data_IF_241023055288
#
_entry.id   IF_241023055288
#
_cell.length_a   1.000
_cell.length_b   1.000
_cell.length_c   1.000
_cell.angle_alpha   90.00
_cell.angle_beta   90.00
_cell.angle_gamma   90.00
#
_symmetry.space_group_name_H-M   'P 1'
#
loop_
_entity.id
_entity.type
_entity.pdbx_description
1 polymer ?
#
# COMPACT_ATOMS: atom_id res chain seq x y z
N UNK A 1 3.60 2.21 13.69
CA UNK A 1 3.38 1.58 12.60
C UNK A 1 4.83 0.63 12.20
N UNK A 2 4.19 -0.15 12.64
CA UNK A 2 5.64 -1.55 11.81
C UNK A 2 5.44 -1.24 10.40
N UNK A 3 5.97 -0.59 9.42
CA UNK A 3 6.14 -0.35 7.67
C UNK A 3 6.59 -1.39 6.98
N UNK A 4 7.84 -2.87 8.08
CA UNK A 4 8.73 -3.56 7.10
C UNK A 4 7.28 -4.83 6.94
N UNK A 5 6.78 -4.86 8.05
CA UNK A 5 5.29 -6.26 8.05
C UNK A 5 4.80 -5.89 6.39
N UNK A 6 4.83 -4.93 5.75
CA UNK A 6 3.88 -4.19 4.37
C UNK A 6 4.90 -5.50 3.09
N UNK A 7 6.22 -5.70 3.49
CA UNK A 7 7.12 -5.81 2.44
C UNK A 7 7.57 -7.53 2.93
N UNK A 8 7.58 -7.36 4.05
CA UNK A 8 8.52 -9.23 4.32
C UNK A 8 7.51 -9.05 5.87
N UNK A 9 7.31 -10.55 6.40
CA UNK A 9 6.44 -11.34 7.52
C UNK A 9 7.54 -12.47 7.78
N UNK A 10 7.74 -12.37 9.17
CA UNK A 10 8.48 -13.76 9.86
C UNK A 10 7.32 -15.44 9.03
N UNK A 11 8.29 -16.45 9.11
CA UNK A 11 7.70 -17.69 9.16
C UNK A 11 6.04 -17.55 9.96
N UNK A 12 5.07 -17.96 9.93
CA UNK A 12 4.01 -18.26 10.36
C UNK A 12 3.54 -16.65 11.24
N UNK A 13 3.82 -15.61 10.69
CA UNK A 13 3.24 -14.55 10.20
C UNK A 13 2.08 -14.34 9.16
N UNK A 14 1.20 -12.95 9.50
CA UNK A 14 0.43 -12.55 8.18
C UNK A 14 1.00 -10.89 7.94
N UNK A 15 0.67 -10.93 6.88
CA UNK A 15 0.46 -9.04 7.11
C UNK A 15 -0.68 -8.60 7.62
N UNK A 16 -0.84 -7.12 7.15
CA UNK A 16 -1.75 -6.44 8.29
C UNK A 16 -2.96 -6.98 7.41
N UNK A 17 -4.27 -7.51 8.33
CA UNK A 17 -5.02 -7.98 8.32
C UNK A 17 -6.06 -7.02 7.13
N UNK A 18 -6.35 -5.82 7.05
CA UNK A 18 -6.81 -5.18 6.36
C UNK A 18 -6.84 -5.91 4.96
N UNK A 19 -5.55 -6.39 4.38
CA UNK A 19 -5.14 -6.86 3.19
C UNK A 19 -6.05 -8.08 2.78
N UNK A 20 -6.38 -9.00 4.09
CA UNK A 20 -7.31 -10.35 4.07
C UNK A 20 -8.51 -10.36 3.66
N UNK A 21 -8.92 -8.98 4.51
CA UNK A 21 -10.35 -8.64 5.05
C UNK A 21 -10.64 -8.53 3.79
N UNK A 22 -9.92 -7.25 2.46
CA UNK A 22 -10.46 -7.02 1.98
C UNK A 22 -11.08 -8.21 0.84
N UNK A 23 -9.57 -9.06 0.45
CA UNK A 23 -9.52 -9.85 -0.57
C UNK A 23 -11.23 -11.04 -0.03
N UNK A 24 -11.30 -10.95 1.38
CA UNK A 24 -12.50 -11.88 1.99
C UNK A 24 -13.79 -11.33 1.68
N UNK A 25 -13.85 -9.98 1.94
CA UNK A 25 -15.15 -9.40 2.01
C UNK A 25 -15.69 -8.22 1.19
N UNK A 26 -14.63 -8.15 0.17
CA UNK A 26 -15.19 -7.67 -1.51
C UNK A 26 -16.17 -8.28 -1.82
N UNK A 27 -17.21 -7.52 -3.18
CA UNK A 27 -17.85 -8.03 -3.78
C UNK A 27 -16.88 -8.35 -5.20
N UNK A 28 -17.75 -9.58 -6.18
CA UNK A 28 -16.87 -10.17 -7.33
C UNK A 28 -16.46 -8.69 -8.08
N UNK A 29 -17.49 -8.11 -8.12
CA UNK A 29 -17.75 -7.11 -9.21
C UNK A 29 -16.34 -5.50 -8.61
N UNK A 30 -16.05 -5.59 -7.71
CA UNK A 30 -15.16 -4.77 -7.12
C UNK A 30 -13.49 -5.66 -7.19
N UNK A 31 -13.58 -6.19 -6.79
CA UNK A 31 -12.74 -7.29 -7.07
C UNK A 31 -12.49 -6.97 -8.56
N UNK A 32 -12.85 -7.58 -9.59
CA UNK A 32 -13.08 -7.24 -10.54
C UNK A 32 -12.65 -6.04 -11.22
N UNK A 33 -12.70 -4.95 -10.55
CA UNK A 33 -12.50 -3.17 -11.54
C UNK A 33 -11.21 -3.41 -10.56
N UNK A 34 -10.82 -3.86 -9.98
CA UNK A 34 -9.13 -3.97 -8.97
C UNK A 34 -8.31 -5.02 -9.65
N UNK A 35 -8.87 -5.72 -10.09
CA UNK A 35 -8.15 -7.39 -10.50
C UNK A 35 -7.07 -7.68 -9.62
N UNK A 36 -8.17 -7.93 -8.71
CA UNK A 36 -7.97 -8.79 -7.74
C UNK A 36 -8.14 -10.11 -7.73
N UNK A 37 -7.45 -11.26 -6.82
CA UNK A 37 -7.71 -12.65 -6.73
C UNK A 37 -7.40 -12.64 -5.16
N UNK A 38 -6.92 -14.36 -5.05
CA UNK A 38 -7.00 -14.75 -3.58
C UNK A 38 -5.67 -14.43 -2.70
N UNK A 39 -5.67 -14.70 -1.71
CA UNK A 39 -4.26 -14.07 -1.19
C UNK A 39 -3.13 -14.65 -1.53
N UNK A 40 -3.42 -15.92 -1.69
CA UNK A 40 -2.04 -17.16 -2.68
C UNK A 40 -1.73 -16.60 -3.66
N UNK A 41 -2.03 -15.32 -4.28
CA UNK A 41 -1.64 -14.81 -5.42
C UNK A 41 -0.32 -13.87 -5.47
N UNK A 42 -0.27 -13.16 -4.18
CA UNK A 42 0.20 -11.87 -3.62
C UNK A 42 1.74 -12.05 -3.34
N UNK A 43 3.31 -12.06 -3.15
CA UNK A 43 3.97 -12.09 -2.74
C UNK A 43 4.24 -11.47 -1.70
N UNK A 44 3.65 -9.93 -1.62
CA UNK A 44 2.85 -9.80 -0.14
C UNK A 44 2.35 -10.30 0.83
N UNK A 45 1.85 -11.16 0.23
CA UNK A 45 0.21 -11.83 1.67
C UNK A 45 0.85 -13.64 1.94
N UNK A 46 2.17 -13.44 1.28
CA UNK A 46 2.78 -15.27 0.82
C UNK A 46 3.90 -15.81 2.04
N UNK A 47 4.35 -14.11 2.48
CA UNK A 47 6.12 -14.27 2.60
C UNK A 47 6.34 -14.79 4.18
N UNK A 48 5.20 -14.88 4.64
CA UNK A 48 5.28 -15.79 6.18
C UNK A 48 4.77 -16.99 6.12
N UNK A 49 4.02 -17.78 4.90
CA UNK A 49 3.68 -18.85 4.91
C UNK A 49 2.49 -19.13 5.17
N UNK A 50 1.84 -18.59 5.60
CA UNK A 50 0.24 -18.77 6.05
C UNK A 50 -0.87 -17.39 5.61
N UNK A 51 -1.95 -17.42 5.23
CA UNK A 51 -2.67 -16.49 4.80
C UNK A 51 -4.18 -16.73 5.58
N UNK A 52 -4.05 -17.79 6.62
CA UNK A 52 -5.55 -18.07 6.73
C UNK A 52 -4.73 -18.22 8.44
N UNK A 53 -6.40 -17.55 9.47
CA UNK A 53 -5.77 -17.28 11.15
C UNK A 53 -6.94 -17.77 11.74
N UNK A 54 -6.92 -18.73 12.15
CA UNK A 54 -7.70 -19.71 13.00
C UNK A 54 -8.70 -18.94 14.22
N UNK A 55 -9.89 -19.03 13.60
CA UNK A 55 -10.44 -18.21 14.80
C UNK A 55 -11.51 -16.85 13.94
N UNK A 56 -10.48 -16.50 13.31
CA UNK A 56 -10.87 -15.20 12.36
C UNK A 56 -11.76 -15.05 11.10
N UNK A 57 -12.78 -14.51 10.98
CA UNK A 57 -13.62 -14.50 10.08
C UNK A 57 -13.27 -12.86 8.90
N UNK A 58 -12.30 -12.74 8.13
CA UNK A 58 -11.52 -11.91 7.50
C UNK A 58 -12.71 -11.04 6.61
N UNK A 59 -13.96 -11.82 6.24
CA UNK A 59 -15.32 -11.36 5.81
C UNK A 59 -15.83 -10.30 6.60
N UNK A 60 -16.17 -11.17 7.97
CA UNK A 60 -17.02 -10.25 8.66
C UNK A 60 -16.49 -8.82 8.69
N UNK A 61 -14.83 -9.06 9.76
CA UNK A 61 -13.79 -8.02 10.10
C UNK A 61 -13.54 -7.20 8.88
N UNK A 62 -13.81 -7.48 7.62
CA UNK A 62 -14.40 -6.27 6.26
C UNK A 62 -15.61 -5.57 6.17
N UNK A 63 -16.34 -5.96 6.74
CA UNK A 63 -18.23 -5.37 6.58
C UNK A 63 -17.52 -4.21 8.44
N UNK A 64 -17.34 -5.08 9.35
CA UNK A 64 -16.85 -3.99 10.78
C UNK A 64 -16.03 -2.74 9.96
N UNK A 65 -14.89 -2.85 9.33
CA UNK A 65 -13.90 -1.74 9.44
C UNK A 65 -14.81 -0.96 8.46
N UNK A 66 -15.39 -1.43 6.77
CA UNK A 66 -16.49 -0.69 6.26
C UNK A 66 -17.58 0.20 7.10
N UNK A 67 -18.19 0.05 7.70
CA UNK A 67 -18.85 0.22 9.05
C UNK A 67 -18.37 1.81 10.25
N UNK A 68 -17.20 0.55 10.49
CA UNK A 68 -15.97 2.01 11.51
C UNK A 68 -15.83 3.24 10.25
N UNK A 69 -15.68 3.05 9.10
CA UNK A 69 -14.78 3.95 7.75
C UNK A 69 -16.23 5.06 7.95
N UNK A 70 -17.53 4.52 8.02
CA UNK A 70 -18.50 5.33 7.17
C UNK A 70 -18.91 6.09 8.96
N UNK A 71 -18.52 5.64 9.89
CA UNK A 71 -19.01 6.65 11.35
C UNK A 71 -17.90 7.44 11.40
N UNK A 72 -16.81 7.29 11.04
CA UNK A 72 -15.63 8.12 10.61
C UNK A 72 -16.01 8.97 9.64
N UNK A 73 -17.44 9.43 9.29
CA UNK A 73 -17.34 10.53 7.95
C UNK A 73 -17.08 10.27 6.38
N UNK A 74 -15.94 8.66 6.50
CA UNK A 74 -15.47 8.94 5.41
C UNK A 74 -16.44 8.04 4.00
N UNK A 75 -16.45 9.01 2.93
CA UNK A 75 -17.15 9.20 1.51
C UNK A 75 -17.20 7.98 0.83
N UNK A 76 -18.27 6.83 0.03
CA UNK A 76 -17.64 5.81 -0.47
C UNK A 76 -16.67 5.84 -1.49
N UNK A 77 -16.41 7.28 -1.93
CA UNK A 77 -15.30 7.66 -2.36
C UNK A 77 -13.88 7.55 -2.13
N UNK A 78 -13.54 7.69 -0.89
CA UNK A 78 -12.51 8.02 0.17
C UNK A 78 -12.46 6.70 0.43
N UNK A 79 -13.57 5.47 0.92
CA UNK A 79 -13.41 4.27 0.80
C UNK A 79 -12.49 3.42 -0.04
N UNK A 80 -13.50 3.99 -1.55
CA UNK A 80 -12.92 2.91 -2.71
C UNK A 80 -11.38 3.65 -3.34
N UNK A 81 -10.83 4.95 -2.99
CA UNK A 81 -9.94 5.40 -3.04
C UNK A 81 -8.30 4.85 -1.50
N UNK A 82 -9.02 4.47 -0.72
CA UNK A 82 -8.42 3.46 0.18
C UNK A 82 -7.93 1.99 -0.59
N UNK A 83 -9.07 1.58 -0.69
CA UNK A 83 -9.59 -0.17 -0.99
C UNK A 83 -8.08 -0.04 -2.70
N UNK A 84 -8.41 1.16 -3.54
CA UNK A 84 -6.99 1.21 -4.83
C UNK A 84 -5.81 0.94 -4.14
N UNK A 85 -5.75 1.71 -3.67
CA UNK A 85 -4.01 2.23 -2.63
C UNK A 85 -3.93 0.52 -2.04
N UNK A 86 -4.86 0.19 -1.42
CA UNK A 86 -4.06 -1.19 -0.73
C UNK A 86 -3.92 -2.15 -2.14
N UNK A 87 -5.18 -2.25 -2.93
CA UNK A 87 -4.86 -3.25 -4.35
C UNK A 87 -3.43 -2.50 -5.06
N UNK A 88 -3.45 -1.63 -5.24
CA UNK A 88 -2.15 -1.05 -6.26
C UNK A 88 -0.58 -1.87 -4.88
N UNK A 89 -0.83 -1.96 -3.87
CA UNK A 89 0.25 -2.26 -2.74
C UNK A 89 0.28 -3.98 -3.50
N UNK A 90 -0.93 -4.49 -3.62
CA UNK A 90 -0.50 -5.86 -3.91
C UNK A 90 -0.06 -6.72 -5.13
N UNK A 91 -0.17 -5.69 -6.15
CA UNK A 91 0.18 -5.51 -7.54
C UNK A 91 1.69 -5.10 -7.27
N UNK A 92 1.84 -4.21 -6.66
CA UNK A 92 3.67 -3.93 -6.98
C UNK A 92 4.27 -4.70 -6.03
N UNK A 93 3.84 -5.78 -5.34
CA UNK A 93 5.11 -6.59 -4.49
C UNK A 93 5.02 -7.92 -5.55
N UNK A 94 3.92 -8.21 -6.59
CA UNK A 94 4.29 -8.69 -7.67
C UNK A 94 4.90 -8.36 -8.88
N UNK A 95 5.48 -7.46 -8.77
CA UNK A 95 6.10 -6.76 -10.21
C UNK A 95 7.86 -7.65 -9.99
N UNK A 96 7.82 -8.55 -10.93
CA UNK A 96 9.86 -9.51 -11.39
C UNK A 96 10.42 -8.67 -11.64
N UNK A 97 11.66 -8.95 -11.45
CA UNK A 97 12.87 -7.76 -12.26
C UNK A 97 13.87 -8.81 -12.77
N UNK A 98 14.17 -8.41 -13.86
CA UNK A 98 15.38 -9.68 -14.35
C UNK A 98 16.54 -8.60 -14.64
N UNK A 99 17.61 -9.77 -14.35
CA UNK A 99 19.05 -8.82 -14.63
C UNK A 99 19.71 -8.92 -15.96
N UNK A 100 20.35 -7.72 -16.24
CA UNK A 100 20.84 -7.02 -17.40
C UNK A 100 22.01 -6.33 -17.28
N UNK A 101 22.81 -6.62 -18.29
CA UNK A 101 23.86 -5.33 -18.93
C UNK A 101 23.88 -4.35 -19.65
N UNK A 102 23.78 -3.16 -19.37
CA UNK A 102 24.11 -1.76 -20.14
C UNK A 102 24.36 -1.00 -20.36
N UNK A 103 25.42 -1.42 -21.54
CA UNK A 103 27.23 -0.27 -21.30
C UNK A 103 27.94 -0.79 -20.33
N UNK A 104 28.20 -2.08 -19.84
CA UNK A 104 29.20 -2.75 -18.93
C UNK A 104 28.49 -2.51 -17.47
N UNK A 105 27.46 -2.23 -17.41
CA UNK A 105 26.65 -1.41 -15.81
C UNK A 105 25.41 -2.56 -15.76
N UNK A 106 25.87 -3.18 -14.09
CA UNK A 106 24.64 -3.63 -13.67
C UNK A 106 23.06 -3.31 -14.03
N UNK A 107 22.39 -3.72 -14.82
CA UNK A 107 21.14 -2.87 -14.83
C UNK A 107 20.11 -4.38 -14.94
N UNK A 108 18.68 -3.31 -14.87
CA UNK A 108 17.67 -4.16 -14.63
C UNK A 108 16.19 -3.98 -15.35
N UNK A 109 15.51 -5.23 -15.81
CA UNK A 109 14.77 -5.08 -16.78
C UNK A 109 13.56 -5.57 -16.03
N UNK A 110 12.28 -5.05 -16.49
CA UNK A 110 10.93 -5.71 -15.81
C UNK A 110 10.08 -6.58 -16.88
N UNK A 111 10.31 -7.80 -16.90
CA UNK A 111 10.04 -8.54 -18.38
C UNK A 111 8.11 -8.73 -18.27
N UNK A 112 7.74 -8.55 -17.50
CA UNK A 112 6.33 -8.38 -16.87
C UNK A 112 5.50 -7.55 -17.31
N UNK A 113 4.74 -6.81 -17.69
CA UNK A 113 4.90 -4.76 -17.15
C UNK A 113 3.31 -5.41 -17.06
N UNK A 114 2.35 -6.78 -16.90
CA UNK A 114 1.24 -6.71 -16.29
C UNK A 114 0.89 -6.04 -14.81
N UNK A 115 1.87 -6.39 -13.89
CA UNK A 115 1.68 -5.72 -12.60
C UNK A 115 2.07 -4.10 -12.46
N UNK A 116 3.01 -3.73 -13.74
CA UNK A 116 3.02 -2.48 -13.55
C UNK A 116 1.84 -1.59 -13.99
N UNK A 117 0.97 -2.10 -14.95
CA UNK A 117 0.14 -1.66 -15.40
C UNK A 117 -1.03 -1.45 -14.74
N UNK A 118 -1.17 -2.51 -14.09
CA UNK A 118 -2.29 -2.37 -12.91
C UNK A 118 -1.97 -1.49 -11.89
N UNK A 119 -0.62 -1.21 -11.28
CA UNK A 119 -0.38 -0.18 -10.39
C UNK A 119 -0.60 1.19 -10.82
N UNK A 120 -0.13 1.23 -12.36
CA UNK A 120 -0.42 2.73 -13.29
C UNK A 120 -1.76 3.03 -13.42
N UNK A 121 -2.20 2.01 -13.80
CA UNK A 121 -3.98 2.08 -14.21
C UNK A 121 -4.85 2.75 -12.48
N UNK A 122 -4.87 1.87 -11.57
CA UNK A 122 -5.33 2.08 -10.37
C UNK A 122 -4.58 3.51 -10.00
N UNK A 123 -3.41 4.04 -9.54
CA UNK A 123 -2.84 4.93 -8.89
C UNK A 123 -2.99 6.22 -9.70
N UNK A 124 -3.60 6.19 -11.28
CA UNK A 124 -3.41 7.58 -12.57
C UNK A 124 -1.86 7.57 -12.22
N UNK A 125 -1.20 6.61 -12.78
CA UNK A 125 0.58 7.34 -12.86
C UNK A 125 0.57 7.06 -14.22
N UNK A 126 1.90 7.79 -14.90
CA UNK A 126 2.42 7.41 -16.19
C UNK A 126 2.54 6.03 -16.20
N UNK A 127 2.47 5.16 -16.84
CA UNK A 127 3.58 3.56 -17.23
C UNK A 127 4.70 4.08 -16.91
N UNK A 128 5.54 4.49 -18.09
CA UNK A 128 6.41 4.35 -18.23
C UNK A 128 7.64 5.07 -16.99
N UNK A 129 7.31 6.53 -16.99
CA UNK A 129 7.67 6.80 -15.40
C UNK A 129 7.41 5.82 -14.05
N UNK A 130 6.64 4.86 -13.83
CA UNK A 130 6.65 4.16 -12.91
C UNK A 130 7.84 2.83 -13.29
N UNK A 131 8.09 2.69 -14.63
CA UNK A 131 9.25 1.42 -14.48
C UNK A 131 10.23 2.28 -14.36
N UNK A 132 10.52 3.57 -14.87
CA UNK A 132 11.76 4.43 -15.06
C UNK A 132 12.06 4.66 -12.91
N UNK A 133 11.12 4.99 -12.59
CA UNK A 133 10.81 5.01 -11.21
C UNK A 133 11.68 3.72 -10.48
N UNK A 134 11.15 2.47 -10.43
CA UNK A 134 11.47 1.29 -10.29
C UNK A 134 12.83 0.66 -10.79
N UNK A 135 13.41 0.89 -11.84
CA UNK A 135 14.64 0.55 -12.39
C UNK A 135 15.54 1.69 -12.68
N UNK A 136 15.76 2.58 -12.53
CA UNK A 136 16.64 3.55 -12.15
C UNK A 136 17.02 4.55 -10.95
N UNK A 137 17.95 5.48 -11.43
CA UNK A 137 17.89 6.48 -10.45
C UNK A 137 18.66 7.98 -11.01
N UNK A 138 17.34 8.53 -10.56
CA UNK A 138 18.38 10.10 -10.66
C UNK A 138 19.48 10.50 -9.81
N UNK A 139 20.29 11.59 -9.78
CA UNK A 139 21.09 11.96 -9.06
C UNK A 139 21.64 13.24 -9.57
N UNK A 140 20.87 14.07 -8.49
CA UNK A 140 21.42 15.77 -9.04
C UNK A 140 23.12 16.28 -8.29
N UNK A 141 23.98 16.77 -9.25
CA UNK A 141 25.38 16.69 -8.67
C UNK A 141 25.96 17.75 -9.14
N UNK A 142 26.46 19.18 -8.96
CA UNK A 142 27.23 20.13 -9.19
C UNK A 142 26.10 20.75 -10.42
N UNK A 143 25.10 21.07 -10.20
CA UNK A 143 23.93 21.72 -11.15
C UNK A 143 23.52 20.23 -12.58
N UNK A 144 24.25 19.10 -12.64
CA UNK A 144 23.83 18.27 -13.69
C UNK A 144 23.11 16.95 -12.57
N UNK A 145 21.79 16.34 -13.73
CA UNK A 145 21.55 15.74 -13.66
C UNK A 145 21.84 13.85 -14.43
N UNK A 146 22.38 13.46 -13.45
CA UNK A 146 22.63 12.15 -13.95
C UNK A 146 21.69 10.38 -13.79
N UNK A 147 21.45 10.17 -14.77
CA UNK A 147 20.47 8.96 -14.62
C UNK A 147 21.24 7.43 -14.87
N UNK A 148 21.37 7.15 -13.74
CA UNK A 148 21.78 5.88 -13.85
C UNK A 148 20.78 4.17 -13.70
N UNK A 149 21.48 3.38 -14.05
CA UNK A 149 20.31 2.16 -14.22
C UNK A 149 20.66 1.25 -12.29
N UNK A 150 20.08 0.43 -11.93
CA UNK A 150 19.61 -0.21 -10.82
C UNK A 150 20.16 -1.60 -10.95
N UNK A 151 20.77 -2.05 -10.33
CA UNK A 151 20.68 -3.63 -10.44
C UNK A 151 19.23 -4.06 -9.74
N UNK A 152 19.16 -5.58 -9.55
CA UNK A 152 17.78 -6.13 -8.82
C UNK A 152 17.63 -5.84 -7.87
N UNK A 153 18.03 -6.31 -7.09
CA UNK A 153 18.24 -5.91 -5.88
C UNK A 153 18.09 -4.67 -5.33
N UNK A 154 18.65 -3.42 -5.96
CA UNK A 154 18.40 -2.22 -5.85
C UNK A 154 16.84 -1.81 -6.17
N UNK A 155 16.39 -2.45 -7.27
CA UNK A 155 15.18 -2.44 -7.86
C UNK A 155 14.01 -2.80 -6.80
N UNK A 156 14.77 -4.00 -6.33
CA UNK A 156 13.14 -4.42 -5.21
C UNK A 156 13.79 -3.72 -4.21
N UNK A 157 14.61 -3.27 -3.39
CA UNK A 157 14.78 -2.07 -2.18
C UNK A 157 13.73 -0.68 -2.71
N UNK A 158 14.41 -0.06 -3.82
CA UNK A 158 13.13 1.08 -4.49
C UNK A 158 11.62 0.85 -4.14
N UNK A 159 11.54 -0.36 -5.23
CA UNK A 159 9.73 -0.99 -5.15
C UNK A 159 9.34 -1.22 -3.69
N UNK A 160 10.05 -2.07 -2.66
CA UNK A 160 9.77 -2.22 -0.98
C UNK A 160 9.47 -0.60 -0.49
N UNK A 161 10.89 0.01 -0.81
CA UNK A 161 10.57 1.39 -0.03
C UNK A 161 9.28 2.50 -0.46
N UNK A 162 9.18 2.01 -1.71
CA UNK A 162 7.94 2.89 -2.53
C UNK A 162 6.68 2.45 -1.67
N UNK A 163 6.55 0.61 -1.59
CA UNK A 163 5.59 0.37 -0.95
C UNK A 163 5.41 0.80 0.62
N UNK A 164 6.04 0.90 1.09
CA UNK A 164 6.38 1.17 2.29
C UNK A 164 5.78 3.04 2.86
N UNK A 165 6.40 3.35 1.93
CA UNK A 165 6.39 4.97 1.85
C UNK A 165 4.69 5.15 1.23
N UNK A 166 4.15 4.33 0.46
CA UNK A 166 2.45 4.72 0.25
C UNK A 166 1.86 4.23 1.15
N UNK A 167 2.03 3.03 1.99
CA UNK A 167 1.43 2.79 3.20
C UNK A 167 1.69 2.96 3.86
N UNK A 168 2.73 4.13 4.53
CA UNK A 168 3.12 4.68 6.07
C UNK A 168 1.81 6.18 5.45
N UNK A 169 2.25 6.67 4.22
CA UNK A 169 1.13 7.99 4.04
C UNK A 169 -0.38 7.32 4.25
N UNK A 170 -0.79 6.40 3.74
CA UNK A 170 -2.10 5.80 3.67
C UNK A 170 -2.64 6.08 5.43
N UNK A 171 -1.88 5.31 6.01
CA UNK A 171 -2.36 5.27 7.86
C UNK A 171 -2.22 6.25 8.20
N UNK A 172 -1.23 7.42 7.69
CA UNK A 172 -1.24 9.09 8.69
C UNK A 172 -2.35 9.98 8.35
N UNK A 173 -2.92 9.78 6.65
CA UNK A 173 -3.99 9.79 6.12
C UNK A 173 -5.56 9.75 6.92
N UNK A 174 -5.52 8.16 7.64
CA UNK A 174 -7.02 7.39 8.15
C UNK A 174 -6.90 8.07 9.28
N UNK A 175 -5.92 8.28 10.40
CA UNK A 175 -5.21 8.44 11.28
C UNK A 175 -5.77 10.08 11.26
N UNK A 176 -5.29 10.92 10.90
CA UNK A 176 -5.95 12.50 9.76
C UNK A 176 -7.23 12.38 10.45
N UNK A 177 -7.79 11.72 9.03
CA UNK A 177 -9.61 11.87 9.27
C UNK A 177 -9.96 11.07 10.71
N UNK A 178 -9.89 9.85 11.21
CA UNK A 178 -9.81 9.71 12.57
C UNK A 178 -10.25 11.23 13.42
N UNK A 179 -8.65 11.63 13.58
CA UNK A 179 -8.61 12.72 14.25
C UNK A 179 -9.81 14.08 13.90
N UNK A 180 -9.54 14.37 12.72
CA UNK A 180 -11.03 15.43 12.29
C UNK A 180 -12.52 14.75 12.88
N UNK A 181 -12.72 13.71 12.57
CA UNK A 181 -14.01 13.24 13.35
C UNK A 181 -14.51 13.22 14.39
N UNK A 182 -13.58 12.81 15.49
CA UNK A 182 -13.65 12.74 16.64
C UNK A 182 -13.47 14.56 17.07
N UNK A 183 -12.90 15.35 16.48
CA UNK A 183 -12.73 16.54 16.97
C UNK A 183 -14.04 17.36 16.55
N UNK A 184 -14.55 17.87 17.85
CA UNK A 184 -15.72 18.83 17.98
C UNK A 184 -14.97 20.05 17.57
N UNK A 185 -15.27 20.54 16.60
CA UNK A 185 -15.48 22.23 16.05
C UNK A 185 -16.00 22.90 17.36
N UNK A 186 -15.40 24.08 17.86
CA UNK A 186 -16.11 24.74 19.11
C UNK A 186 -17.24 25.49 18.16
N UNK A 187 -18.63 25.54 18.15
CA UNK A 187 -19.45 26.29 18.25
C UNK A 187 -19.16 27.36 19.58
N UNK A 188 -18.39 28.32 19.62
CA UNK A 188 -18.50 29.40 20.29
C UNK A 188 -19.57 29.23 21.73
N UNK A 189 -18.55 28.71 22.74
CA UNK A 189 -19.13 29.28 24.34
C UNK A 189 -17.99 29.73 25.20
N UNK A 190 -17.52 30.79 25.31
CA UNK A 190 -16.61 30.63 26.66
C UNK A 190 -16.67 29.67 27.55
N UNK A 191 -14.98 29.38 28.35
CA UNK A 191 -14.67 28.82 29.58
C UNK A 191 -15.32 27.35 29.80
N UNK A 192 -14.23 26.56 29.56
CA UNK A 192 -13.86 25.31 30.89
C UNK A 192 -12.80 24.69 30.93
N UNK A 193 -11.62 24.96 31.68
CA UNK A 193 -10.36 23.93 32.13
C UNK A 193 -11.12 22.51 31.64
N UNK A 194 -10.07 22.41 30.17
CA UNK A 194 -10.35 20.89 29.72
C UNK A 194 -9.38 20.04 30.07
N UNK A 195 -9.83 18.80 30.85
CA UNK A 195 -8.78 17.85 31.30
C UNK A 195 -8.77 16.98 30.41
N UNK A 196 -7.63 16.40 30.05
CA UNK A 196 -7.59 14.95 29.02
C UNK A 196 -6.59 14.05 29.97
N UNK A 197 -7.46 13.03 29.92
CA UNK A 197 -6.74 11.17 30.41
C UNK A 197 -6.03 10.70 29.01
N UNK A 198 -4.66 10.73 29.35
CA UNK A 198 -3.94 10.19 28.35
C UNK A 198 -4.18 8.82 29.00
N UNK A 199 -4.15 7.84 27.84
CA UNK A 199 -4.22 6.35 28.19
C UNK A 199 -3.15 5.79 26.79
N UNK A 200 -2.16 5.37 27.32
CA UNK A 200 -0.48 4.58 26.97
C UNK A 200 -0.84 3.49 26.64
#
# INVERSE_FOLDING_TARGET
>A
LEKSRIVHQNTNERNYHIFYCMLAGLSQEHKAKLDLKDATHYKYLTGGGSVVCDGRDDAAEFADIRSAMKVLMMTDNDIWDILKILAALLHMGNIKYKAKVVANLDATEIPDHTNVERVSAILGLDKNSLIDALTTRTIFAQGETVVSTLNTNQSRDVRDAFAKGIYGRLFVHIVKKINVAIHRQENNKVSEDKCAIGVL
#
